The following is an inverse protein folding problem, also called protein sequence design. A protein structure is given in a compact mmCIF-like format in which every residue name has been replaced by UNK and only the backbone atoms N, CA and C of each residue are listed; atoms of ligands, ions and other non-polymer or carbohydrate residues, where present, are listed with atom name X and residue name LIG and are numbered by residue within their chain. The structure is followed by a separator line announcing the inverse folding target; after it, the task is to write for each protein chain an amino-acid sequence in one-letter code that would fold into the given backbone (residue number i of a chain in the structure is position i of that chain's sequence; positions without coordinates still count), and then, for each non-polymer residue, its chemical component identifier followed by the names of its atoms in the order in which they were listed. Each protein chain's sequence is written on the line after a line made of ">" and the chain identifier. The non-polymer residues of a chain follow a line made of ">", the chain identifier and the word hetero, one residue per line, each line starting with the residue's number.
data_IF_862014089192
#
_entry.id   IF_862014089192
#
_cell.length_a   1.000
_cell.length_b   1.000
_cell.length_c   1.000
_cell.angle_alpha   90.00
_cell.angle_beta   90.00
_cell.angle_gamma   90.00
#
_symmetry.space_group_name_H-M   'P 1'
#
loop_
_entity.id
_entity.type
_entity.pdbx_description
1 polymer ?
#
# COMPACT_ATOMS: atom_id res chain seq x y z
N UNK A 1 -20.60 -49.33 73.72
CA UNK A 1 -20.01 -48.42 74.18
C UNK A 1 -19.01 -48.49 73.29
N UNK A 2 -18.36 -47.45 72.52
CA UNK A 2 -17.05 -46.70 72.11
C UNK A 2 -16.22 -47.47 71.13
N UNK A 3 -16.31 -47.21 69.90
CA UNK A 3 -15.66 -46.23 68.73
C UNK A 3 -14.09 -46.37 68.69
N UNK A 4 -13.56 -45.77 67.75
CA UNK A 4 -12.09 -45.93 66.98
C UNK A 4 -11.81 -47.52 66.14
N UNK A 5 -11.33 -47.26 65.28
CA UNK A 5 -10.49 -46.09 64.91
C UNK A 5 -10.71 -46.34 63.15
N UNK A 6 -11.20 -45.48 62.88
CA UNK A 6 -11.40 -45.14 61.25
C UNK A 6 -9.75 -43.68 60.95
N UNK A 7 -8.87 -43.93 60.61
CA UNK A 7 -7.55 -43.09 60.23
C UNK A 7 -6.44 -43.54 59.29
N UNK A 8 -7.47 -43.94 57.82
CA UNK A 8 -6.34 -44.02 57.07
C UNK A 8 -6.51 -43.63 55.34
N UNK A 9 -7.27 -42.98 55.45
CA UNK A 9 -7.65 -42.26 54.52
C UNK A 9 -8.08 -40.89 54.57
N UNK A 10 -7.34 -39.94 54.39
CA UNK A 10 -6.89 -38.75 54.70
C UNK A 10 -5.95 -38.06 54.49
N UNK A 11 -5.29 -38.68 53.44
CA UNK A 11 -3.42 -37.56 53.40
C UNK A 11 -2.80 -37.84 51.65
N UNK A 12 -4.32 -37.73 50.64
CA UNK A 12 -3.65 -37.77 49.26
C UNK A 12 -5.19 -36.95 48.81
N UNK A 13 -5.43 -35.76 49.74
CA UNK A 13 -6.19 -34.74 49.22
C UNK A 13 -5.73 -33.07 49.60
N UNK A 14 -4.34 -32.81 50.44
CA UNK A 14 -4.07 -31.72 50.82
C UNK A 14 -2.38 -31.38 50.50
N UNK A 15 -2.26 -31.29 49.02
CA UNK A 15 -1.14 -30.90 48.39
C UNK A 15 -1.39 -30.50 46.73
N UNK A 16 -2.64 -29.86 46.60
CA UNK A 16 -2.89 -29.27 45.21
C UNK A 16 -2.91 -27.60 45.17
N UNK A 17 -2.47 -27.08 46.31
CA UNK A 17 -2.44 -25.53 46.39
C UNK A 17 -0.98 -24.92 45.90
N UNK A 18 -0.80 -24.37 45.46
CA UNK A 18 0.17 -23.42 44.71
C UNK A 18 1.58 -23.84 44.01
N UNK A 19 1.07 -24.27 42.76
CA UNK A 19 2.02 -23.66 41.74
C UNK A 19 1.34 -22.71 40.56
N UNK A 20 0.86 -21.73 40.96
CA UNK A 20 0.56 -20.34 40.53
C UNK A 20 1.82 -20.08 40.82
N UNK A 21 2.87 -19.94 39.74
CA UNK A 21 3.70 -19.00 39.99
C UNK A 21 2.89 -17.68 39.49
N UNK A 22 2.90 -16.74 40.39
CA UNK A 22 2.74 -15.24 39.73
C UNK A 22 3.45 -14.92 38.43
N UNK A 23 2.53 -14.82 37.63
CA UNK A 23 3.35 -14.26 36.05
C UNK A 23 3.79 -12.61 36.68
N UNK A 24 4.92 -12.54 37.12
CA UNK A 24 5.30 -10.96 37.71
C UNK A 24 4.81 -10.70 36.61
N UNK A 25 4.08 -9.12 36.71
CA UNK A 25 4.02 -8.58 35.66
C UNK A 25 4.87 -7.23 35.88
N UNK A 26 5.74 -7.84 34.48
CA UNK A 26 6.64 -6.75 34.13
C UNK A 26 6.37 -5.28 34.27
N UNK A 27 6.17 -4.25 35.10
CA UNK A 27 6.54 -2.77 35.20
C UNK A 27 6.54 -2.37 33.68
N UNK A 28 6.10 -2.21 32.83
CA UNK A 28 6.09 -1.57 31.46
C UNK A 28 6.19 -0.41 31.40
N UNK A 29 7.48 0.31 31.10
CA UNK A 29 7.75 1.40 30.90
C UNK A 29 6.83 2.38 30.14
N UNK A 30 6.54 3.47 31.09
CA UNK A 30 5.75 4.58 30.03
C UNK A 30 6.86 5.79 29.76
N UNK A 31 6.40 6.11 28.15
CA UNK A 31 6.99 6.91 27.42
C UNK A 31 6.50 7.90 26.26
N UNK A 32 6.49 8.87 25.57
CA UNK A 32 5.67 9.57 25.05
C UNK A 32 6.28 9.78 23.37
N UNK A 33 5.49 10.14 22.63
CA UNK A 33 6.09 9.98 21.06
C UNK A 33 7.63 10.50 20.43
N UNK A 34 8.17 11.41 21.70
CA UNK A 34 9.27 11.77 21.66
C UNK A 34 10.48 10.67 21.09
N UNK A 35 10.24 9.35 21.99
CA UNK A 35 10.68 8.00 21.90
C UNK A 35 11.00 7.73 20.72
N UNK A 36 10.25 7.73 19.94
CA UNK A 36 10.02 7.40 18.09
C UNK A 36 11.30 8.56 17.31
N UNK A 37 10.69 9.64 17.52
CA UNK A 37 11.21 11.09 17.27
C UNK A 37 12.88 11.16 17.69
N UNK A 38 13.10 10.74 18.54
CA UNK A 38 14.70 10.94 18.77
C UNK A 38 15.47 9.49 18.19
N UNK A 39 14.99 8.22 18.45
CA UNK A 39 15.55 6.93 18.24
C UNK A 39 15.52 6.71 16.75
N UNK A 40 14.30 7.40 15.47
CA UNK A 40 14.41 6.67 14.21
C UNK A 40 14.97 8.18 13.66
N UNK A 41 15.46 9.32 13.86
CA UNK A 41 16.09 10.75 13.40
C UNK A 41 17.39 10.13 12.60
N UNK A 42 18.31 9.08 13.21
CA UNK A 42 19.34 8.66 12.89
C UNK A 42 19.78 7.90 11.53
N UNK A 43 18.13 7.37 11.48
CA UNK A 43 17.79 6.10 10.43
C UNK A 43 16.66 6.93 9.18
N UNK A 44 16.39 8.02 8.73
CA UNK A 44 15.62 8.79 8.16
C UNK A 44 15.26 9.62 8.75
N UNK A 45 14.58 10.66 8.00
CA UNK A 45 13.79 12.07 7.75
C UNK A 45 12.72 11.88 8.22
N UNK A 46 12.14 13.15 9.63
CA UNK A 46 11.01 13.13 9.57
C UNK A 46 10.36 14.46 8.70
N UNK A 47 9.28 14.23 8.50
CA UNK A 47 8.41 15.59 7.72
C UNK A 47 7.05 15.44 8.12
N UNK A 48 6.73 16.64 8.04
CA UNK A 48 5.04 16.84 8.28
C UNK A 48 4.19 17.01 7.03
N UNK A 49 3.18 15.85 7.25
CA UNK A 49 1.67 15.39 6.42
C UNK A 49 0.66 16.36 7.06
N UNK A 50 0.05 17.00 6.59
CA UNK A 50 -1.35 17.50 6.61
C UNK A 50 -2.41 16.65 7.40
N UNK A 51 -2.30 15.27 7.48
CA UNK A 51 -3.50 14.62 7.40
C UNK A 51 -3.06 13.54 8.39
N UNK A 52 -1.89 13.40 8.51
CA UNK A 52 -1.02 12.22 9.80
C UNK A 52 -0.08 12.90 10.91
N UNK A 53 0.39 14.26 10.83
CA UNK A 53 0.98 15.18 11.26
C UNK A 53 2.86 14.46 11.01
N UNK A 54 3.64 14.37 12.00
CA UNK A 54 4.86 14.03 11.41
C UNK A 54 5.03 12.58 11.47
N UNK A 55 5.11 12.37 10.11
CA UNK A 55 5.52 10.97 9.35
C UNK A 55 6.73 10.63 9.33
N UNK A 56 7.49 9.46 9.40
CA UNK A 56 8.81 9.14 9.32
C UNK A 56 8.99 8.68 8.11
N UNK A 57 10.14 8.67 7.03
CA UNK A 57 10.84 8.51 5.84
C UNK A 57 12.07 7.48 6.55
N UNK A 58 12.22 6.31 6.28
CA UNK A 58 13.26 5.66 6.17
C UNK A 58 14.10 5.94 5.41
N UNK A 59 15.53 5.69 5.71
CA UNK A 59 16.71 5.89 5.03
C UNK A 59 17.14 4.06 4.05
N UNK A 60 16.23 4.05 3.12
CA UNK A 60 16.30 2.26 3.07
C UNK A 60 16.36 2.42 1.26
N UNK A 61 16.31 1.03 0.47
CA UNK A 61 16.70 1.19 -0.71
C UNK A 61 15.43 1.04 -1.48
N UNK A 62 15.36 1.28 -2.51
CA UNK A 62 13.80 1.94 -3.48
C UNK A 62 13.26 0.17 -3.39
N UNK A 63 13.54 -1.21 -2.82
CA UNK A 63 13.21 -1.85 -2.89
C UNK A 63 12.64 -2.44 -1.53
N UNK A 64 12.73 -1.35 -0.42
CA UNK A 64 12.11 -1.59 0.76
C UNK A 64 10.68 -1.88 0.90
N UNK A 65 10.05 -3.04 1.87
CA UNK A 65 8.47 -3.22 2.02
C UNK A 65 8.19 -3.99 3.27
N UNK A 66 7.82 -2.70 4.17
CA UNK A 66 7.27 -3.28 5.33
C UNK A 66 6.64 -4.62 5.44
N UNK A 67 7.05 -6.14 6.24
CA UNK A 67 6.75 -6.81 6.74
C UNK A 67 7.05 -7.54 5.66
N UNK A 68 8.43 -7.46 4.98
CA UNK A 68 8.90 -8.17 3.45
C UNK A 68 10.26 -7.83 4.09
N UNK A 69 11.22 -6.73 3.68
CA UNK A 69 12.61 -6.67 3.66
C UNK A 69 12.99 -6.88 5.05
N UNK A 70 14.37 -7.51 4.94
CA UNK A 70 14.95 -7.44 6.01
C UNK A 70 14.23 -7.58 7.72
N UNK A 71 13.79 -8.99 7.65
CA UNK A 71 13.28 -9.70 8.81
C UNK A 71 12.33 -10.60 8.62
N UNK A 72 11.32 -11.28 9.04
CA UNK A 72 10.48 -12.56 8.94
C UNK A 72 9.35 -12.94 10.15
N UNK A 73 8.67 -13.58 9.94
CA UNK A 73 7.32 -13.88 11.15
C UNK A 73 7.72 -15.24 11.72
N UNK A 74 7.75 -15.22 13.38
CA UNK A 74 8.04 -16.14 14.25
C UNK A 74 6.90 -15.77 14.97
N UNK A 75 6.32 -17.26 15.20
CA UNK A 75 5.29 -17.55 16.23
C UNK A 75 5.29 -17.07 17.62
N UNK A 76 4.97 -16.26 18.18
CA UNK A 76 5.43 -16.03 19.76
C UNK A 76 4.07 -16.24 20.52
N UNK A 77 3.41 -15.51 21.43
CA UNK A 77 2.46 -15.87 22.50
C UNK A 77 1.22 -14.56 21.89
N UNK A 78 1.78 -13.43 21.02
CA UNK A 78 1.07 -12.60 20.56
C UNK A 78 0.43 -13.32 18.87
N UNK A 79 0.92 -14.48 18.44
CA UNK A 79 0.96 -15.06 17.17
C UNK A 79 1.94 -15.09 16.58
N UNK A 80 1.79 -14.37 14.85
CA UNK A 80 2.62 -14.46 14.12
C UNK A 80 3.75 -12.98 14.32
N UNK A 81 4.14 -12.79 14.80
CA UNK A 81 5.88 -11.19 15.08
C UNK A 81 6.15 -11.32 14.25
N UNK A 82 6.31 -10.03 13.51
CA UNK A 82 7.52 -9.63 12.65
C UNK A 82 8.52 -9.30 13.37
N UNK A 83 10.00 -9.72 13.00
CA UNK A 83 11.18 -9.83 13.61
C UNK A 83 11.73 -8.63 12.24
N UNK A 84 12.62 -8.15 12.91
CA UNK A 84 12.94 -6.99 11.73
C UNK A 84 14.17 -6.86 12.67
N UNK A 85 15.35 -7.47 10.99
CA UNK A 85 16.54 -6.97 11.42
C UNK A 85 17.15 -5.50 11.49
N UNK A 86 16.07 -4.67 10.76
CA UNK A 86 16.68 -3.17 10.72
C UNK A 86 16.87 -2.82 12.73
N UNK A 87 17.50 -2.22 13.04
CA UNK A 87 18.03 -1.44 14.75
C UNK A 87 16.89 -0.46 15.09
N UNK A 88 15.70 0.13 14.03
CA UNK A 88 15.01 0.91 14.19
C UNK A 88 13.39 -0.10 14.42
N UNK A 89 13.57 -1.46 13.82
CA UNK A 89 12.69 -2.36 13.97
C UNK A 89 12.03 -2.19 15.14
N UNK A 90 11.95 -2.26 15.91
CA UNK A 90 11.09 -2.45 17.51
C UNK A 90 9.75 -1.11 17.19
N UNK A 91 10.14 -0.08 16.48
CA UNK A 91 9.03 0.75 17.07
C UNK A 91 8.54 0.71 15.13
N UNK A 92 8.62 1.24 14.29
CA UNK A 92 8.03 1.26 13.42
C UNK A 92 6.54 -0.35 13.23
N UNK A 93 6.80 -1.45 12.79
CA UNK A 93 7.09 -2.57 12.78
C UNK A 93 5.69 -3.21 13.74
N UNK A 94 5.60 -2.24 15.55
CA UNK A 94 4.99 -2.66 16.11
C UNK A 94 4.17 -1.68 17.00
N UNK A 95 4.24 -0.27 16.16
CA UNK A 95 3.89 0.54 16.81
C UNK A 95 3.24 1.86 15.34
N UNK A 96 1.89 2.30 15.75
CA UNK A 96 1.75 2.92 14.39
C UNK A 96 1.35 2.43 12.84
N UNK A 97 1.32 2.95 11.70
CA UNK A 97 0.90 2.41 10.95
C UNK A 97 2.07 2.70 9.22
N UNK A 98 2.15 1.85 8.22
CA UNK A 98 2.66 1.90 6.81
C UNK A 98 1.45 2.52 5.89
N UNK A 99 2.00 3.54 5.38
CA UNK A 99 1.50 4.52 4.14
C UNK A 99 2.53 4.31 3.00
N UNK A 100 1.93 4.60 2.06
CA UNK A 100 2.95 4.67 0.51
C UNK A 100 2.51 5.59 -0.24
N UNK A 101 3.89 6.32 -0.44
CA UNK A 101 3.55 8.01 -0.89
C UNK A 101 3.83 7.78 -2.27
N UNK A 102 3.80 8.50 -3.75
CA UNK A 102 4.60 7.84 -4.93
C UNK A 102 5.90 8.72 -4.84
N UNK A 103 5.91 10.01 -3.64
CA UNK A 103 7.12 10.39 -3.82
C UNK A 103 7.95 9.80 -2.66
N UNK A 104 7.74 9.46 -1.67
CA UNK A 104 8.08 9.53 -0.32
C UNK A 104 8.58 7.59 -0.36
N UNK A 105 7.76 7.23 -1.27
CA UNK A 105 7.23 5.44 -0.49
C UNK A 105 7.15 5.34 0.39
N UNK A 106 7.51 4.03 0.80
CA UNK A 106 7.16 3.86 2.45
C UNK A 106 7.49 4.70 3.17
N UNK A 107 6.22 5.38 3.78
CA UNK A 107 6.12 6.05 4.63
C UNK A 107 5.57 5.79 6.60
N UNK A 108 5.97 5.93 7.37
CA UNK A 108 5.29 5.64 8.81
C UNK A 108 4.47 6.65 9.68
N UNK A 109 3.87 6.35 9.80
CA UNK A 109 3.02 7.20 10.68
C UNK A 109 3.11 6.89 12.24
N UNK A 110 3.25 7.35 13.20
CA UNK A 110 3.31 7.07 14.23
C UNK A 110 2.20 6.41 15.17
N UNK A 111 2.11 5.30 16.46
CA UNK A 111 1.04 5.34 17.10
C UNK A 111 1.25 4.59 18.03
N UNK A 112 0.45 4.57 19.09
CA UNK A 112 0.87 4.29 20.57
C UNK A 112 -0.34 3.07 20.78
N UNK A 113 -0.64 2.25 20.13
CA UNK A 113 -0.38 0.77 20.56
C UNK A 113 0.41 -0.41 19.93
N UNK A 114 0.79 -1.13 20.88
CA UNK A 114 1.49 -2.28 19.83
C UNK A 114 0.73 -3.61 19.46
N UNK A 115 1.22 -4.04 18.77
CA UNK A 115 1.09 -5.64 18.18
C UNK A 115 2.09 -6.08 17.84
N UNK A 116 1.68 -7.84 17.10
CA UNK A 116 2.77 -8.40 16.37
C UNK A 116 3.05 -8.22 15.32
N UNK A 117 2.05 -7.16 14.31
CA UNK A 117 2.15 -6.76 13.27
C UNK A 117 1.02 -6.33 12.73
N UNK A 118 1.15 -4.98 11.90
CA UNK A 118 -0.02 -4.41 11.79
C UNK A 118 -0.41 -4.65 10.44
N UNK A 119 -0.67 -5.83 9.70
CA UNK A 119 -1.25 -6.21 8.46
C UNK A 119 -2.46 -6.94 8.08
N UNK A 120 -3.14 -7.05 7.26
CA UNK A 120 -4.11 -7.84 6.68
C UNK A 120 -3.64 -9.05 6.38
N UNK A 121 -4.29 -10.07 6.75
CA UNK A 121 -3.91 -11.09 6.26
C UNK A 121 -4.76 -12.21 5.22
N UNK A 122 -4.35 -12.81 4.24
CA UNK A 122 -5.19 -13.74 3.48
C UNK A 122 -4.51 -14.92 3.21
N UNK A 123 -5.23 -16.11 2.68
CA UNK A 123 -4.64 -17.42 1.99
C UNK A 123 -5.50 -17.39 0.71
N UNK A 124 -4.52 -18.33 0.42
CA UNK A 124 -4.81 -18.75 -1.33
C UNK A 124 -5.08 -20.52 -1.51
N UNK A 125 -4.88 -20.81 -1.93
CA UNK A 125 -4.69 -22.22 -2.19
C UNK A 125 -3.17 -22.63 -2.68
N UNK A 126 -2.48 -23.07 -1.59
CA UNK A 126 -0.79 -23.17 -1.53
C UNK A 126 -0.24 -21.85 -1.22
N UNK A 127 -1.08 -20.79 -1.02
CA UNK A 127 0.27 -19.39 -0.09
C UNK A 127 -0.75 -18.89 0.77
N UNK A 128 0.67 -18.04 1.31
CA UNK A 128 -0.50 -17.05 2.39
C UNK A 128 0.65 -16.14 2.05
N UNK A 129 -0.49 -14.49 2.42
CA UNK A 129 -0.06 -13.47 2.26
C UNK A 129 -0.66 -12.67 3.07
N UNK A 130 0.14 -11.51 3.28
CA UNK A 130 -0.02 -10.48 4.08
C UNK A 130 0.11 -9.06 3.30
N UNK A 131 -0.45 -8.12 3.79
CA UNK A 131 0.13 -6.48 3.41
C UNK A 131 -0.61 -5.59 4.53
N UNK A 132 0.66 -4.63 4.64
CA UNK A 132 0.23 -3.80 5.82
C UNK A 132 -0.59 -3.03 5.48
N UNK A 133 -1.32 -2.74 6.85
CA UNK A 133 -2.74 -1.86 7.30
C UNK A 133 -2.29 -0.31 7.06
N UNK A 134 -3.55 0.49 6.40
CA UNK A 134 -3.13 2.03 6.27
C UNK A 134 -3.43 2.50 7.39
N UNK A 135 -2.68 4.06 7.82
CA UNK A 135 -3.28 4.64 9.03
C UNK A 135 -4.47 5.02 8.96
N UNK A 136 -5.24 5.43 10.51
CA UNK A 136 -6.71 5.35 10.35
C UNK A 136 -7.73 4.60 10.70
N UNK A 137 -7.15 2.97 9.98
CA UNK A 137 -7.93 1.77 9.83
C UNK A 137 -7.57 0.92 11.29
N UNK A 138 -8.75 0.91 11.82
CA UNK A 138 -8.94 0.05 13.12
C UNK A 138 -8.49 -1.52 12.61
N UNK A 139 -8.47 -2.45 13.24
CA UNK A 139 -8.45 -3.78 13.21
C UNK A 139 -9.88 -4.46 12.64
N UNK A 140 -10.66 -3.92 13.74
CA UNK A 140 -12.27 -4.52 12.99
C UNK A 140 -12.01 -3.87 11.69
N UNK A 141 -11.96 -2.45 11.21
CA UNK A 141 -12.79 -2.30 9.57
C UNK A 141 -11.64 -2.88 9.25
N UNK A 142 -10.66 -3.12 9.00
CA UNK A 142 -9.62 -3.54 8.34
C UNK A 142 -9.71 -5.11 7.91
N UNK A 143 -10.54 -6.44 8.56
CA UNK A 143 -11.20 -6.92 8.19
C UNK A 143 -12.32 -7.32 8.14
N UNK A 144 -13.82 -5.98 7.49
CA UNK A 144 -14.95 -5.89 7.39
C UNK A 144 -14.84 -5.68 5.36
N UNK A 145 -16.43 -6.24 5.06
CA UNK A 145 -15.94 -6.42 3.46
C UNK A 145 -15.53 -5.22 2.64
N UNK A 146 -15.70 -4.03 3.90
CA UNK A 146 -15.27 -2.05 2.58
C UNK A 146 -13.96 -2.07 2.62
N UNK A 147 -12.91 -2.55 3.53
CA UNK A 147 -11.24 -2.27 3.53
C UNK A 147 -10.78 -3.05 2.10
N UNK A 148 -10.06 -2.39 1.16
CA UNK A 148 -9.57 -3.08 0.32
C UNK A 148 -8.14 -2.76 -0.21
N UNK A 149 -6.93 -2.90 0.20
CA UNK A 149 -5.82 -2.64 -0.27
C UNK A 149 -5.22 -3.18 -1.71
N UNK A 150 -4.39 -1.86 -2.26
CA UNK A 150 -4.04 -2.20 -3.56
C UNK A 150 -2.98 -3.62 -3.93
N UNK A 151 -3.77 -4.65 -5.08
CA UNK A 151 -2.59 -5.93 -5.23
C UNK A 151 -1.33 -5.51 -5.35
N UNK A 152 -0.40 -4.35 -5.46
CA UNK A 152 0.96 -4.28 -5.16
C UNK A 152 1.65 -4.16 -4.02
N UNK A 153 0.67 -4.12 -3.00
CA UNK A 153 1.14 -4.29 -1.58
C UNK A 153 1.04 -5.14 -0.66
N UNK A 154 0.70 -6.46 -1.48
CA UNK A 154 0.36 -7.69 -1.09
C UNK A 154 1.83 -8.78 -0.99
N UNK A 155 2.42 -9.30 -0.02
CA UNK A 155 3.61 -10.36 -0.10
C UNK A 155 3.12 -11.28 -0.30
N UNK A 156 3.78 -12.29 -0.83
CA UNK A 156 3.13 -13.91 -0.65
C UNK A 156 4.19 -14.23 -0.53
N UNK A 157 4.30 -15.92 0.03
CA UNK A 157 4.66 -16.85 0.12
C UNK A 157 4.13 -18.04 -0.01
N UNK A 158 4.70 -19.21 -0.57
CA UNK A 158 4.24 -20.74 -0.64
C UNK A 158 4.14 -21.02 0.42
N UNK A 159 2.81 -21.69 0.91
CA UNK A 159 3.02 -21.97 2.49
C UNK A 159 3.61 -23.17 3.23
N UNK A 160 4.64 -23.93 2.54
CA UNK A 160 5.41 -24.69 2.70
C UNK A 160 6.51 -23.67 3.10
N UNK A 161 6.79 -22.76 2.87
CA UNK A 161 7.86 -21.69 3.10
C UNK A 161 7.80 -20.70 3.81
N UNK A 162 6.28 -20.36 4.73
CA UNK A 162 6.44 -19.37 5.48
C UNK A 162 6.56 -19.89 7.12
N UNK A 163 7.10 -18.66 7.46
CA UNK A 163 7.54 -19.55 9.10
C UNK A 163 9.07 -19.46 8.84
N UNK A 164 9.83 -19.13 7.81
CA UNK A 164 11.09 -19.74 7.44
C UNK A 164 11.55 -17.86 8.19
N UNK A 165 12.83 -18.32 9.13
CA UNK A 165 13.65 -17.39 8.81
C UNK A 165 14.05 -16.60 8.20
N UNK A 166 14.99 -17.37 7.00
CA UNK A 166 14.97 -16.70 5.56
C UNK A 166 14.15 -16.67 4.60
N UNK A 167 12.71 -16.24 5.03
CA UNK A 167 11.88 -16.10 4.14
C UNK A 167 11.82 -15.15 2.93
N UNK A 168 13.10 -14.03 3.00
CA UNK A 168 13.26 -13.11 2.02
C UNK A 168 13.56 -14.18 0.71
N UNK A 169 13.79 -15.08 0.47
CA UNK A 169 14.43 -16.29 -0.65
C UNK A 169 13.04 -16.23 -1.60
N UNK A 170 11.98 -16.54 -0.45
CA UNK A 170 10.68 -17.41 -1.38
C UNK A 170 9.75 -16.67 -1.26
N UNK A 171 9.51 -15.24 -1.64
CA UNK A 171 8.72 -14.43 -2.08
C UNK A 171 8.32 -14.46 -3.00
N UNK A 172 6.99 -14.67 -3.53
CA UNK A 172 6.28 -14.80 -4.94
C UNK A 172 6.94 -13.49 -5.82
N UNK A 173 6.56 -13.36 -7.03
CA UNK A 173 6.97 -12.01 -7.94
C UNK A 173 5.44 -11.38 -7.57
N UNK A 174 5.28 -10.03 -7.39
CA UNK A 174 4.19 -9.75 -7.25
C UNK A 174 3.25 -9.24 -9.04
N UNK A 175 3.59 -9.69 -9.75
CA UNK A 175 2.64 -9.78 -10.93
C UNK A 175 2.06 -11.06 -10.97
N UNK A 176 2.09 -11.17 -9.73
CA UNK A 176 1.10 -12.69 -9.51
C UNK A 176 -0.27 -12.45 -8.47
N UNK A 177 0.29 -11.56 -7.99
CA UNK A 177 -0.16 -11.16 -6.60
C UNK A 177 -2.39 -10.85 -7.53
N UNK A 178 -2.25 -10.33 -7.93
CA UNK A 178 -4.07 -10.13 -8.95
C UNK A 178 -4.60 -11.54 -8.76
N UNK A 179 -4.16 -12.62 -9.30
CA UNK A 179 -4.83 -13.72 -9.32
C UNK A 179 -4.60 -14.43 -8.00
N UNK A 180 -3.88 -14.63 -7.03
CA UNK A 180 -3.24 -15.05 -5.40
C UNK A 180 -4.80 -14.38 -5.13
N UNK A 181 -4.85 -13.09 -5.20
CA UNK A 181 -5.92 -12.20 -4.04
C UNK A 181 -7.17 -12.67 -4.81
N UNK A 182 -7.29 -13.12 -5.75
CA UNK A 182 -8.76 -12.82 -6.65
C UNK A 182 -9.20 -14.34 -5.84
N UNK A 183 -8.38 -15.42 -5.50
CA UNK A 183 -8.20 -17.09 -5.16
C UNK A 183 -8.56 -16.71 -3.68
N UNK A 184 -8.49 -16.15 -3.29
CA UNK A 184 -7.90 -15.99 -1.32
C UNK A 184 -8.86 -15.25 -0.59
N UNK A 185 -9.04 -15.99 0.80
CA UNK A 185 -9.79 -15.40 1.59
C UNK A 185 -9.38 -14.85 2.57
N UNK A 186 -9.64 -14.22 3.31
CA UNK A 186 -9.63 -13.19 4.55
C UNK A 186 -9.10 -14.46 5.79
N UNK A 187 -7.92 -14.25 6.50
CA UNK A 187 -7.32 -14.95 8.20
C UNK A 187 -7.75 -14.04 8.88
N UNK A 188 -9.23 -14.22 9.29
CA UNK A 188 -9.55 -13.19 10.55
C UNK A 188 -8.99 -14.00 11.31
N UNK A 189 -8.40 -13.93 12.23
CA UNK A 189 -8.11 -14.16 13.84
C UNK A 189 -7.68 -13.16 14.84
N UNK A 190 -8.48 -12.38 14.98
CA UNK A 190 -8.59 -11.21 15.56
C UNK A 190 -8.34 -11.72 17.20
N UNK A 191 -7.65 -10.96 18.05
CA UNK A 191 -7.14 -11.08 18.76
C UNK A 191 -6.91 -9.93 19.96
N UNK A 192 -7.07 -10.02 21.06
CA UNK A 192 -7.35 -8.64 21.90
C UNK A 192 -6.33 -8.80 23.27
N UNK A 193 -5.29 -8.30 23.36
CA UNK A 193 -4.50 -7.81 24.59
C UNK A 193 -5.00 -7.72 26.04
N UNK A 194 -4.95 -8.69 26.68
CA UNK A 194 -5.52 -8.39 27.75
C UNK A 194 -5.48 -7.38 29.16
N UNK A 195 -3.99 -6.83 28.91
CA UNK A 195 -3.20 -5.89 29.58
C UNK A 195 -3.31 -4.58 29.07
N UNK A 196 -3.68 -4.62 27.48
CA UNK A 196 -3.12 -2.75 26.69
C UNK A 196 -4.98 -2.82 26.14
N UNK A 197 -5.96 -3.60 26.11
CA UNK A 197 -7.14 -3.80 25.46
C UNK A 197 -7.46 -3.33 23.82
N UNK A 198 -5.59 -3.78 23.66
CA UNK A 198 -5.62 -3.57 21.78
C UNK A 198 -5.56 -4.80 21.04
N UNK A 199 -6.64 -4.33 20.20
CA UNK A 199 -7.58 -5.54 19.33
C UNK A 199 -6.17 -5.62 17.89
N UNK A 200 -5.71 -6.92 17.38
CA UNK A 200 -4.81 -6.96 16.50
C UNK A 200 -4.99 -9.00 15.99
N UNK A 201 -4.65 -8.97 15.09
CA UNK A 201 -4.83 -10.63 14.12
C UNK A 201 -3.42 -10.98 14.26
N UNK A 202 -3.48 -11.89 14.87
CA UNK A 202 -2.11 -12.89 15.08
C UNK A 202 -2.21 -14.23 14.16
N UNK A 203 -2.37 -13.95 12.96
CA UNK A 203 -2.25 -14.26 11.69
C UNK A 203 -2.88 -15.95 11.16
N UNK A 204 -1.91 -16.16 10.55
CA UNK A 204 -2.70 -17.70 10.20
C UNK A 204 -2.96 -18.94 11.42
N UNK A 205 -3.57 -19.85 11.76
CA UNK A 205 -3.36 -20.84 12.48
C UNK A 205 -2.06 -21.58 12.88
N UNK A 206 -1.74 -21.83 13.62
CA UNK A 206 -0.04 -21.97 13.92
C UNK A 206 -0.37 -23.98 13.66
N UNK A 207 -1.02 -24.38 13.88
CA UNK A 207 -1.31 -26.17 13.91
C UNK A 207 -1.54 -26.00 12.46
N UNK A 208 -2.44 -25.23 11.61
CA UNK A 208 -2.82 -25.39 10.12
C UNK A 208 -1.37 -25.33 9.42
N UNK A 209 -0.73 -24.15 9.95
CA UNK A 209 0.68 -23.83 9.09
C UNK A 209 1.48 -25.05 9.41
N UNK A 210 1.79 -25.66 10.38
CA UNK A 210 2.70 -27.12 10.67
C UNK A 210 2.15 -28.14 10.02
N UNK A 211 0.58 -28.15 9.73
CA UNK A 211 0.46 -29.33 8.93
C UNK A 211 0.51 -29.26 7.28
N UNK A 212 0.74 -27.99 7.26
CA UNK A 212 0.65 -27.46 5.26
C UNK A 212 2.29 -27.62 5.31
N UNK A 213 3.23 -27.07 6.34
CA UNK A 213 4.27 -26.73 6.21
C UNK A 213 5.18 -28.27 6.06
N UNK A 214 4.98 -29.27 6.66
CA UNK A 214 5.44 -30.28 7.21
C UNK A 214 6.46 -29.90 8.28
N UNK A 215 6.56 -29.03 8.78
CA UNK A 215 7.17 -28.27 9.97
C UNK A 215 6.92 -28.06 11.48
N UNK A 216 7.58 -28.78 12.44
CA UNK A 216 7.40 -28.31 13.68
C UNK A 216 7.90 -26.59 14.21
N UNK A 217 6.84 -26.08 14.90
CA UNK A 217 6.63 -24.38 14.84
C UNK A 217 6.79 -24.08 16.37
N UNK A 218 7.89 -23.99 17.18
CA UNK A 218 8.27 -24.15 18.20
C UNK A 218 7.25 -22.35 18.41
N UNK A 219 6.90 -21.97 19.93
CA UNK A 219 6.81 -20.85 19.95
C UNK A 219 7.71 -19.61 20.52
N UNK A 220 8.32 -18.83 20.04
CA UNK A 220 9.31 -17.78 20.87
C UNK A 220 8.45 -17.36 21.72
N UNK A 221 9.50 -17.75 22.87
CA UNK A 221 9.35 -16.43 24.24
C UNK A 221 9.47 -14.98 23.62
N UNK A 222 8.41 -13.99 24.30
CA UNK A 222 8.96 -12.33 24.06
C UNK A 222 9.14 -12.18 25.14
N UNK A 223 10.13 -11.18 25.55
CA UNK A 223 11.43 -10.71 26.89
C UNK A 223 11.02 -9.67 26.12
N UNK A 224 10.67 -8.51 27.44
CA UNK A 224 10.80 -6.85 27.04
C UNK A 224 12.03 -6.39 27.81
N UNK A 225 12.36 -5.50 26.24
CA UNK A 225 13.70 -5.11 26.84
C UNK A 225 13.38 -3.56 27.57
N UNK A 226 14.23 -3.21 28.11
CA UNK A 226 14.17 -1.67 28.59
C UNK A 226 14.89 -0.61 27.64
N UNK A 227 15.71 -0.81 27.18
CA UNK A 227 16.21 -0.07 25.57
C UNK A 227 15.17 -0.35 24.34
N UNK A 228 15.47 1.03 23.77
CA UNK A 228 15.05 1.03 22.38
C UNK A 228 15.58 -0.12 21.47
N UNK A 229 14.91 -1.33 20.83
CA UNK A 229 15.51 -2.48 19.92
C UNK A 229 14.91 -3.42 20.10
N UNK A 230 15.53 -4.45 19.49
CA UNK A 230 14.85 -5.82 19.22
C UNK A 230 15.96 -6.45 18.55
N UNK A 231 16.08 -8.28 19.73
CA UNK A 231 16.52 -9.14 18.74
C UNK A 231 16.46 -10.14 19.44
N UNK A 232 16.76 -11.68 18.67
CA UNK A 232 16.52 -12.88 18.92
C UNK A 232 18.01 -13.32 19.93
N UNK A 233 17.68 -14.01 20.75
CA UNK A 233 18.77 -14.32 21.88
C UNK A 233 18.28 -15.89 22.39
N UNK A 234 19.32 -16.37 22.45
CA UNK A 234 18.95 -17.79 22.90
C UNK A 234 17.55 -18.69 22.76
N UNK A 235 17.20 -18.42 21.82
CA UNK A 235 15.45 -18.89 20.95
C UNK A 235 14.33 -17.70 21.58
N UNK A 236 14.56 -16.62 22.00
CA UNK A 236 13.57 -15.61 22.37
C UNK A 236 13.88 -14.51 22.10
N UNK A 237 12.49 -13.98 22.00
CA UNK A 237 12.62 -12.52 21.07
C UNK A 237 12.50 -11.68 22.34
N UNK A 238 13.37 -10.64 22.30
CA UNK A 238 13.96 -9.82 23.22
C UNK A 238 13.15 -8.30 22.46
N UNK A 239 12.53 -7.61 23.49
CA UNK A 239 12.04 -6.72 22.38
C UNK A 239 11.86 -4.80 22.60
N UNK A 240 11.62 -4.28 22.96
CA UNK A 240 11.50 -2.79 23.25
C UNK A 240 10.21 -2.53 23.12
N UNK A 241 8.85 -2.51 24.02
CA UNK A 241 7.85 -2.30 24.58
C UNK A 241 7.35 -1.76 24.87
N UNK A 242 7.69 -0.47 25.16
CA UNK A 242 6.81 0.22 26.41
C UNK A 242 5.54 0.63 25.84
N UNK A 243 5.09 1.30 27.20
CA UNK A 243 3.38 2.00 26.79
C UNK A 243 3.51 3.58 26.25
N UNK A 244 3.01 4.11 25.59
CA UNK A 244 3.48 5.23 24.81
C UNK A 244 2.01 5.95 24.88
N UNK A 245 2.31 7.42 25.63
CA UNK A 245 1.39 8.18 25.20
C UNK A 245 1.89 8.81 24.08
N UNK A 246 0.56 9.48 23.39
CA UNK A 246 0.52 10.14 22.40
C UNK A 246 0.96 12.01 22.69
N UNK A 247 0.55 12.33 23.99
CA UNK A 247 1.50 13.59 24.42
C UNK A 247 2.44 13.60 25.04
N UNK A 248 3.00 14.49 25.72
CA UNK A 248 3.84 14.64 26.94
C UNK A 248 3.14 15.07 28.24
N UNK A 249 3.57 15.05 29.58
CA UNK A 249 3.08 15.23 30.66
C UNK A 249 2.47 16.15 30.82
N UNK A 250 2.78 17.28 30.17
CA UNK A 250 2.15 18.40 30.16
C UNK A 250 0.99 18.83 29.00
N UNK A 251 0.42 17.66 28.43
CA UNK A 251 -0.52 17.56 27.74
C UNK A 251 0.11 18.19 26.34
N UNK A 252 1.12 18.39 25.93
CA UNK A 252 1.81 19.27 24.35
C UNK A 252 2.14 18.06 23.41
N UNK A 253 1.60 18.37 22.46
CA UNK A 253 2.67 17.31 21.53
C UNK A 253 3.57 17.48 21.09
N UNK A 254 4.19 16.25 21.34
CA UNK A 254 5.99 16.12 20.45
C UNK A 254 6.02 16.74 19.57
N UNK A 255 7.15 17.03 19.39
CA UNK A 255 7.77 17.52 17.90
C UNK A 255 9.17 16.99 17.53
N UNK A 256 9.74 16.12 16.08
CA UNK A 256 10.54 15.94 16.05
C UNK A 256 11.67 16.62 16.33
N UNK A 257 12.97 17.10 16.61
CA UNK A 257 14.30 17.96 16.43
C UNK A 257 14.31 18.12 15.31
N UNK A 258 14.59 17.76 14.42
CA UNK A 258 14.50 17.80 12.71
C UNK A 258 13.45 17.60 11.99
N UNK A 259 12.91 18.77 11.46
CA UNK A 259 12.04 18.41 10.02
C UNK A 259 12.65 18.68 8.88
N UNK A 260 12.38 17.74 7.80
CA UNK A 260 12.43 18.04 6.52
C UNK A 260 11.49 18.29 5.76
N UNK A 261 12.26 19.37 4.88
CA UNK A 261 11.09 19.87 3.88
C UNK A 261 11.30 18.72 2.74
N UNK A 262 10.12 18.90 1.71
CA UNK A 262 10.11 18.17 0.62
C UNK A 262 10.75 17.73 -0.07
N UNK A 263 11.18 18.77 -0.55
CA UNK A 263 12.91 18.98 -1.35
C UNK A 263 13.92 18.49 -0.66
N UNK A 264 14.40 18.71 0.66
CA UNK A 264 15.58 17.90 1.08
C UNK A 264 15.63 16.54 0.88
N UNK A 265 14.48 15.66 1.00
CA UNK A 265 14.11 14.09 0.71
C UNK A 265 14.13 13.64 -0.10
N UNK A 266 14.85 12.57 -0.55
CA UNK A 266 15.34 11.69 -1.54
C UNK A 266 14.04 11.21 -1.88
N UNK A 267 13.33 11.58 -3.62
CA UNK A 267 12.50 10.64 -3.74
C UNK A 267 12.83 9.13 -4.03
N UNK A 268 11.83 8.59 -3.71
CA UNK A 268 12.08 6.62 -3.59
C UNK A 268 12.67 6.31 -5.11
N UNK A 269 12.22 6.99 -5.94
CA UNK A 269 12.75 6.46 -7.52
C UNK A 269 14.08 6.64 -7.76
N UNK A 270 14.63 6.93 -7.04
CA UNK A 270 16.10 8.31 -6.82
C UNK A 270 17.20 7.13 -5.72
N UNK A 271 16.56 6.28 -5.03
CA UNK A 271 16.91 5.59 -3.52
C UNK A 271 17.76 3.99 -4.44
N UNK A 272 19.10 4.22 -4.42
CA UNK A 272 19.96 3.18 -4.22
C UNK A 272 19.50 1.56 -3.68
N UNK A 273 19.46 0.45 -3.86
CA UNK A 273 19.22 -0.37 -3.34
C UNK A 273 20.37 -0.71 -2.00
N UNK A 274 21.50 -0.25 -1.97
CA UNK A 274 22.93 -0.83 -1.21
C UNK A 274 22.73 0.68 -0.34
N UNK A 275 21.79 1.33 -0.13
CA UNK A 275 21.91 2.74 1.02
C UNK A 275 22.17 2.65 2.31
N UNK A 276 21.77 1.25 2.92
CA UNK A 276 21.41 0.46 4.28
C UNK A 276 22.81 0.71 4.91
N UNK A 277 23.86 1.18 4.52
CA UNK A 277 25.46 1.06 4.71
C UNK A 277 26.18 2.18 5.25
N UNK A 278 26.12 3.55 5.18
CA UNK A 278 26.66 4.99 5.08
C UNK A 278 26.52 5.32 6.69
N UNK A 279 24.63 5.63 7.23
CA UNK A 279 24.61 6.21 8.58
C UNK A 279 24.81 6.29 9.40
N UNK A 280 24.26 4.83 9.89
CA UNK A 280 23.85 3.55 11.15
C UNK A 280 25.71 3.31 11.39
N UNK A 281 26.32 3.12 10.26
CA UNK A 281 27.64 3.10 11.53
C UNK A 281 28.57 4.17 11.73
N UNK A 282 27.89 5.60 11.24
CA UNK A 282 28.90 6.12 11.86
C UNK A 282 28.90 6.76 13.55
N UNK A 283 27.23 6.63 13.90
CA UNK A 283 26.77 7.17 15.17
C UNK A 283 27.34 5.80 16.06
N UNK A 284 27.21 4.89 15.82
CA UNK A 284 27.63 3.59 16.77
C UNK A 284 28.72 3.64 17.57
N UNK A 285 29.72 4.25 16.25
CA UNK A 285 31.37 4.43 16.58
C UNK A 285 31.43 5.24 17.89
N UNK A 286 30.73 6.52 17.69
CA UNK A 286 30.91 7.55 18.50
C UNK A 286 30.62 7.51 20.01
N UNK A 287 29.13 6.55 20.24
CA UNK A 287 29.11 6.44 21.77
C UNK A 287 29.80 5.43 23.16
N UNK A 288 30.41 4.13 22.12
CA UNK A 288 31.44 3.95 22.55
C UNK A 288 33.02 4.19 22.54
N UNK A 289 33.25 5.54 22.49
CA UNK A 289 34.85 5.79 22.70
C UNK A 289 34.93 6.67 23.75
N UNK A 290 33.74 6.67 24.77
CA UNK A 290 34.42 7.81 25.80
C UNK A 290 34.60 7.01 27.22
N UNK A 291 35.04 5.89 27.36
CA UNK A 291 35.03 4.88 28.59
C UNK A 291 36.08 4.02 28.31
N UNK A 292 37.54 4.32 27.94
CA UNK A 292 38.65 3.59 28.28
C UNK A 292 40.13 4.76 27.71
N UNK A 293 40.07 5.79 28.78
CA UNK A 293 41.66 6.05 29.03
C UNK A 293 42.26 5.99 30.32
N UNK A 294 42.96 4.79 29.88
CA UNK A 294 43.67 4.43 30.88
C UNK A 294 44.24 3.37 30.62
N UNK A 295 45.66 3.33 30.06
CA UNK A 295 46.97 2.65 30.23
C UNK A 295 47.57 2.31 28.66
N UNK A 296 48.14 3.07 27.96
CA UNK A 296 48.39 2.93 26.79
C UNK A 296 49.95 3.73 26.69
N UNK A 297 51.45 3.94 27.53
CA UNK A 297 52.30 4.58 27.21
C UNK A 297 53.30 3.00 27.02
N UNK A 298 52.81 2.21 26.29
CA UNK A 298 54.06 1.42 26.25
C UNK A 298 54.13 1.09 24.38
N UNK A 299 53.64 0.89 23.54
CA UNK A 299 52.69 0.27 22.48
C UNK A 299 53.26 1.14 21.06
N UNK A 300 54.36 1.80 21.12
CA UNK A 300 54.07 3.15 20.40
C UNK A 300 55.31 3.11 19.57
N UNK A 301 55.86 2.16 19.71
CA UNK A 301 57.20 2.23 19.15
C UNK A 301 57.37 0.69 18.41
N UNK A 302 56.15 -0.05 18.30
CA UNK A 302 56.45 -0.95 16.87
C UNK A 302 55.64 -0.94 16.00
N UNK A 303 54.84 0.07 16.04
CA UNK A 303 53.78 0.08 14.44
C UNK A 303 53.95 1.42 13.73
N UNK A 304 55.44 1.82 14.21
CA UNK A 304 55.70 2.39 12.82
C UNK A 304 56.18 1.63 11.45
N UNK A 305 56.83 0.44 11.65
CA UNK A 305 57.24 -0.23 10.34
C UNK A 305 56.41 -1.45 9.87
N UNK A 306 55.59 -1.51 10.21
CA UNK A 306 54.10 -1.95 9.89
C UNK A 306 52.76 -0.75 8.60
N UNK A 307 53.13 0.22 9.06
CA UNK A 307 52.41 1.66 8.72
C UNK A 307 52.88 2.09 7.24
N UNK A 308 54.11 1.46 6.94
CA UNK A 308 54.55 1.63 5.36
C UNK A 308 53.93 1.19 4.46
N UNK A 309 53.90 -0.44 4.70
CA UNK A 309 53.50 -1.41 3.66
C UNK A 309 52.19 -1.17 3.44
N UNK A 310 51.26 -0.61 4.18
CA UNK A 310 49.86 -0.80 4.17
C UNK A 310 49.03 0.45 2.87
N UNK A 311 50.11 1.78 3.05
CA UNK A 311 50.11 2.59 2.38
C UNK A 311 50.33 2.66 0.52
N UNK A 312 51.36 1.76 0.58
CA UNK A 312 51.41 1.45 -0.90
C UNK A 312 50.21 0.61 -2.16
N UNK A 313 49.41 -0.23 -1.15
CA UNK A 313 48.41 -0.92 -1.51
C UNK A 313 46.97 -0.15 -1.39
N UNK A 314 47.10 0.55 -0.32
CA UNK A 314 45.90 1.44 -0.69
C UNK A 314 45.96 2.69 -1.80
N UNK A 315 46.70 3.34 -2.06
CA UNK A 315 47.11 4.00 -3.38
C UNK A 315 46.84 3.52 -4.84
N UNK A 316 46.75 1.83 -5.09
CA UNK A 316 47.14 1.65 -6.04
C UNK A 316 45.32 0.70 -6.18
N UNK A 317 44.62 0.62 -5.40
CA UNK A 317 43.21 0.26 -5.03
C UNK A 317 42.70 1.32 -5.32
N UNK A 318 42.87 2.88 -5.25
CA UNK A 318 42.20 4.20 -5.51
C UNK A 318 42.73 4.39 -6.57
N UNK A 319 43.78 4.39 -7.02
CA UNK A 319 43.33 4.74 -8.94
C UNK A 319 42.82 3.67 -9.87
N UNK A 320 42.57 2.46 -9.15
CA UNK A 320 41.68 1.79 -10.48
C UNK A 320 40.21 1.81 -9.98
N UNK A 321 40.00 2.17 -8.80
CA UNK A 321 38.65 2.56 -8.50
C UNK A 321 38.31 4.17 -9.59
N UNK A 322 38.79 4.80 -9.51
CA UNK A 322 38.49 6.14 -10.15
C UNK A 322 38.32 6.02 -11.68
N UNK A 323 39.05 4.62 -12.36
CA UNK A 323 38.94 4.61 -13.65
C UNK A 323 38.22 3.69 -14.20
N UNK A 324 37.17 3.31 -12.91
CA UNK A 324 36.28 2.40 -13.15
C UNK A 324 34.96 3.29 -12.99
N UNK A 325 34.89 4.11 -12.49
CA UNK A 325 34.14 5.72 -11.70
C UNK A 325 33.91 5.81 -13.28
N UNK A 326 35.35 6.59 -14.27
CA UNK A 326 34.77 7.20 -14.57
C UNK A 326 34.50 6.48 -16.55
N UNK A 327 34.94 5.28 -15.86
CA UNK A 327 33.93 4.24 -17.43
C UNK A 327 32.37 4.27 -17.19
N UNK A 328 31.59 4.34 -16.10
CA UNK A 328 30.67 4.32 -15.57
C UNK A 328 29.66 5.00 -16.07
N UNK A 329 30.52 6.55 -15.62
CA UNK A 329 30.07 7.31 -15.82
C UNK A 329 29.45 7.89 -17.37
N UNK A 330 30.72 7.15 -18.37
CA UNK A 330 30.63 7.83 -19.76
C UNK A 330 29.59 6.61 -20.28
N UNK A 331 29.19 5.13 -19.70
CA UNK A 331 28.43 4.53 -20.17
C UNK A 331 27.20 5.12 -20.05
N UNK A 332 26.44 5.41 -18.41
CA UNK A 332 25.51 6.00 -17.86
C UNK A 332 24.70 7.42 -18.95
N UNK A 333 26.02 7.91 -19.32
CA UNK A 333 25.90 9.70 -20.43
C UNK A 333 25.40 8.91 -21.31
N UNK A 334 26.09 7.77 -22.12
CA UNK A 334 25.27 7.47 -23.65
C UNK A 334 23.95 6.36 -23.04
N UNK A 335 23.62 6.16 -22.21
CA UNK A 335 22.33 5.68 -21.88
C UNK A 335 21.13 7.05 -21.59
N UNK A 336 21.59 7.65 -20.93
CA UNK A 336 20.45 8.86 -20.79
C UNK A 336 20.36 9.49 -22.42
N UNK A 337 21.22 9.93 -23.20
CA UNK A 337 21.18 10.12 -24.35
C UNK A 337 20.42 8.85 -25.70
N UNK A 338 20.03 7.50 -25.23
CA UNK A 338 19.84 7.08 -25.86
C UNK A 338 18.52 6.83 -25.69
N UNK A 339 17.78 7.36 -24.18
CA UNK A 339 16.74 7.25 -23.71
C UNK A 339 16.08 8.84 -23.95
N UNK A 340 17.00 9.75 -24.26
CA UNK A 340 16.28 10.85 -24.93
C UNK A 340 15.79 10.70 -26.29
N UNK A 341 16.62 9.91 -26.72
CA UNK A 341 16.15 10.28 -27.97
C UNK A 341 14.69 8.85 -28.26
N UNK A 342 14.55 8.37 -27.85
CA UNK A 342 13.34 7.48 -27.39
C UNK A 342 12.36 8.05 -27.51
N UNK A 343 12.61 8.76 -26.52
CA UNK A 343 11.36 9.75 -26.01
C UNK A 343 10.75 10.76 -26.75
N UNK A 344 11.73 11.37 -27.72
CA UNK A 344 12.03 11.83 -28.84
C UNK A 344 11.09 11.57 -30.12
N UNK A 345 11.13 10.13 -30.29
CA UNK A 345 10.70 9.64 -31.70
C UNK A 345 9.13 8.80 -30.91
N UNK A 346 9.00 9.06 -29.43
CA UNK A 346 7.99 8.42 -29.15
C UNK A 346 6.40 9.56 -28.93
N UNK A 347 7.07 11.00 -28.40
CA UNK A 347 6.36 12.12 -29.08
C UNK A 347 5.84 12.34 -29.75
N UNK A 348 6.76 11.86 -31.13
CA UNK A 348 6.70 12.69 -32.31
C UNK A 348 5.75 11.64 -33.33
N UNK A 349 5.58 10.24 -32.80
CA UNK A 349 4.71 9.28 -32.84
C UNK A 349 3.16 9.63 -32.25
N UNK A 350 3.12 10.05 -31.07
CA UNK A 350 1.93 10.31 -30.84
C UNK A 350 1.27 11.45 -31.09
N UNK A 351 2.30 12.51 -31.38
CA UNK A 351 1.74 13.76 -32.06
C UNK A 351 0.90 13.36 -33.65
N UNK A 352 1.70 12.59 -34.49
CA UNK A 352 1.18 12.00 -35.78
C UNK A 352 -0.11 11.56 -36.00
N UNK A 353 -0.31 10.67 -34.79
CA UNK A 353 -1.39 9.51 -34.25
C UNK A 353 -2.70 10.63 -33.76
N UNK A 354 -2.23 11.03 -33.02
CA UNK A 354 -3.57 12.84 -33.03
C UNK A 354 -4.04 13.62 -33.98
N UNK A 355 -2.96 13.93 -35.05
CA UNK A 355 -3.23 14.27 -36.28
C UNK A 355 -4.20 13.32 -36.97
N UNK A 356 -4.21 12.26 -37.21
CA UNK A 356 -4.55 11.49 -38.09
C UNK A 356 -6.06 10.86 -37.66
N UNK A 357 -6.32 11.19 -35.96
CA UNK A 357 -7.42 10.86 -35.01
C UNK A 357 -8.36 12.36 -35.23
N UNK A 358 -7.67 13.57 -35.08
CA UNK A 358 -8.35 14.67 -35.45
C UNK A 358 -8.64 15.17 -37.06
N UNK A 359 -8.10 14.57 -38.64
CA UNK A 359 -8.72 14.50 -39.90
C UNK A 359 -9.93 13.58 -39.68
N UNK A 360 -9.58 11.92 -39.04
CA UNK A 360 -10.70 11.19 -39.30
C UNK A 360 -11.72 11.82 -39.25
N UNK A 361 -12.08 12.79 -37.49
CA UNK A 361 -13.48 13.43 -36.65
C UNK A 361 -14.01 14.37 -37.61
N UNK A 362 -13.15 15.33 -38.55
CA UNK A 362 -13.50 16.24 -39.50
C UNK A 362 -13.85 15.33 -40.95
N UNK A 363 -13.13 14.45 -41.15
CA UNK A 363 -14.40 13.88 -42.08
C UNK A 363 -15.72 13.17 -41.86
N UNK A 364 -15.37 12.92 -40.57
CA UNK A 364 -16.81 12.12 -39.87
C UNK A 364 -17.72 13.20 -40.02
N UNK A 365 -17.66 14.10 -39.22
CA UNK A 365 -18.42 15.13 -39.00
C UNK A 365 -19.39 15.76 -40.61
N UNK A 366 -18.12 15.94 -41.77
CA UNK A 366 -18.49 16.30 -42.66
C UNK A 366 -19.69 15.32 -43.51
N UNK A 367 -19.64 14.25 -43.67
CA UNK A 367 -20.13 13.30 -44.16
C UNK A 367 -22.00 13.14 -42.94
N UNK A 368 -21.76 13.76 -42.26
CA UNK A 368 -22.80 13.64 -41.45
C UNK A 368 -23.19 14.79 -41.58
N UNK A 369 -22.85 16.40 -41.80
CA UNK A 369 -23.34 17.13 -42.48
C UNK A 369 -24.21 16.99 -43.72
N UNK A 370 -22.94 16.22 -44.66
CA UNK A 370 -23.96 16.00 -46.00
C UNK A 370 -24.98 15.07 -45.78
N UNK A 371 -25.38 14.10 -44.91
CA UNK A 371 -26.41 13.40 -45.05
C UNK A 371 -27.56 14.24 -44.51
N UNK A 372 -27.59 15.09 -43.49
CA UNK A 372 -28.26 15.81 -42.97
C UNK A 372 -29.10 16.69 -44.08
N UNK A 373 -28.35 17.37 -44.85
CA UNK A 373 -29.03 17.97 -45.76
C UNK A 373 -29.23 16.86 -46.28
N UNK A 374 -28.73 16.46 -47.23
CA UNK A 374 -29.40 15.00 -48.45
C UNK A 374 -31.31 14.90 -47.41
N UNK A 375 -31.28 14.41 -46.16
CA UNK A 375 -32.31 14.46 -45.16
C UNK A 375 -33.27 15.52 -45.48
N UNK A 376 -33.07 16.83 -44.96
CA UNK A 376 -33.78 18.17 -45.62
C UNK A 376 -34.45 18.34 -46.91
N UNK A 377 -33.43 17.97 -47.61
CA UNK A 377 -34.15 17.74 -49.12
C UNK A 377 -35.34 16.87 -49.76
N UNK A 378 -35.12 15.61 -49.12
CA UNK A 378 -35.98 14.40 -49.30
C UNK A 378 -37.47 15.07 -48.38
N UNK A 379 -37.35 15.75 -47.12
CA UNK A 379 -38.16 16.22 -46.65
C UNK A 379 -39.33 17.55 -47.58
N UNK A 380 -38.40 18.45 -47.74
CA UNK A 380 -38.86 19.09 -48.46
C UNK A 380 -39.90 18.86 -49.83
N UNK A 381 -39.36 17.68 -51.02
CA UNK A 381 -39.52 17.39 -51.91
C UNK A 381 -41.05 16.60 -50.95
N UNK A 382 -41.14 15.62 -50.54
CA UNK A 382 -42.26 15.32 -49.84
C UNK A 382 -43.50 15.79 -49.47
N UNK A 383 -42.92 17.48 -48.62
CA UNK A 383 -43.97 18.76 -48.87
C UNK A 383 -44.50 19.19 -50.20
N UNK A 384 -43.52 18.98 -50.81
CA UNK A 384 -43.83 20.06 -52.39
C UNK A 384 -44.84 19.12 -52.92
N UNK A 385 -44.77 17.65 -52.95
CA UNK A 385 -45.41 16.28 -53.55
C UNK A 385 -47.07 16.36 -52.63
N UNK A 386 -46.87 16.31 -51.56
CA UNK A 386 -48.41 16.69 -50.63
C UNK A 386 -49.22 18.02 -50.91
N UNK A 387 -48.52 18.88 -50.84
CA UNK A 387 -49.41 20.34 -51.56
C UNK A 387 -49.86 20.14 -53.22
N UNK A 388 -48.88 19.08 -53.78
CA UNK A 388 -49.31 19.19 -55.11
C UNK A 388 -50.17 18.65 -55.14
N UNK A 389 -50.31 16.99 -54.34
CA UNK A 389 -51.95 16.27 -54.57
C UNK A 389 -53.01 17.03 -53.91
N UNK A 390 -52.71 17.92 -52.79
CA UNK A 390 -54.07 18.42 -52.22
C UNK A 390 -54.71 19.71 -53.21
N UNK A 391 -53.59 20.44 -54.12
CA UNK A 391 -54.49 21.35 -55.38
C UNK A 391 -54.96 20.54 -56.07
N UNK A 392 -54.57 19.41 -56.38
CA UNK A 392 -55.26 18.51 -57.51
C UNK A 392 -56.96 18.09 -57.03
N UNK A 393 -56.59 17.49 -55.71
CA UNK A 393 -57.85 17.11 -55.14
C UNK A 393 -59.13 18.47 -54.67
N UNK A 394 -58.20 19.46 -54.84
CA UNK A 394 -59.34 20.86 -54.72
C UNK A 394 -59.69 21.28 -56.08
N UNK A 395 -58.61 21.31 -56.88
CA UNK A 395 -59.20 21.44 -58.33
C UNK A 395 -60.60 19.86 -58.90
N UNK A 396 -60.26 19.03 -58.48
CA UNK A 396 -61.25 17.50 -58.79
C UNK A 396 -62.17 18.30 -58.16
N UNK A 397 -62.77 18.65 -56.87
CA UNK A 397 -63.89 19.34 -55.94
C UNK A 397 -64.70 20.63 -57.29
N UNK A 398 -63.58 21.36 -57.13
CA UNK A 398 -64.42 22.68 -58.07
C UNK A 398 -65.06 22.15 -59.26
N UNK A 399 -63.91 21.15 -60.12
CA UNK A 399 -64.69 20.82 -61.11
C UNK A 399 -66.43 20.20 -61.29
N UNK A 400 -66.33 18.97 -59.98
CA UNK A 400 -67.31 18.54 -59.47
C UNK A 400 -68.58 19.98 -59.05
N UNK A 401 -68.23 20.75 -57.94
CA UNK A 401 -69.30 22.02 -58.40
C UNK A 401 -69.31 22.50 -59.21
N UNK A 402 -68.71 22.93 -60.23
CA UNK A 402 -69.13 23.65 -61.48
C UNK A 402 -69.97 22.63 -62.42
N UNK A 403 -69.74 21.10 -62.37
CA UNK A 403 -70.63 20.16 -62.51
C UNK A 403 -72.20 20.66 -62.37
N UNK A 404 -72.34 20.33 -60.81
CA UNK A 404 -73.34 20.21 -59.97
C UNK A 404 -74.54 21.68 -60.11
N UNK A 405 -73.67 22.78 -60.13
CA UNK A 405 -74.47 24.11 -60.77
C UNK A 405 -74.98 23.95 -62.15
N UNK A 406 -74.23 23.37 -63.15
CA UNK A 406 -74.51 23.20 -64.79
C UNK A 406 -75.71 22.79 -64.40
N UNK A 407 -75.41 21.51 -64.03
CA UNK A 407 -77.05 20.52 -63.70
C UNK A 407 -78.07 21.26 -63.25
N UNK A 408 -77.84 21.98 -62.09
CA UNK A 408 -79.36 23.16 -61.48
C UNK A 408 -79.54 24.01 -62.58
N UNK A 409 -78.68 24.45 -63.33
CA UNK A 409 -79.09 25.25 -64.50
C UNK A 409 -80.17 25.31 -65.73
N UNK A 410 -80.00 23.62 -65.92
CA UNK A 410 -80.25 22.45 -66.70
C UNK A 410 -82.07 22.50 -66.13
N UNK A 411 -82.05 22.28 -64.80
CA UNK A 411 -83.10 21.82 -64.04
C UNK A 411 -84.47 23.07 -64.01
N UNK A 412 -84.07 24.29 -64.18
CA UNK A 412 -84.58 25.57 -63.89
C UNK A 412 -85.18 26.16 -64.88
N UNK A 413 -85.15 25.41 -66.14
CA UNK A 413 -85.50 25.55 -67.43
C UNK A 413 -86.42 25.03 -68.02
N UNK A 414 -87.37 24.27 -66.92
CA UNK A 414 -88.38 23.31 -67.41
C UNK A 414 -89.50 23.00 -66.22
N UNK A 415 -90.02 24.23 -65.87
CA UNK A 415 -91.57 24.06 -64.74
C UNK A 415 -92.67 24.75 -65.81
N UNK A 416 -93.23 23.91 -65.80
CA UNK A 416 -94.42 24.09 -67.23
C UNK A 416 -95.61 25.57 -66.70
N UNK A 417 -95.76 26.16 -67.51
CA UNK A 417 -97.22 27.83 -67.08
C UNK A 417 -98.31 26.87 -66.48
N UNK A 418 -99.01 27.60 -65.70
CA UNK A 418 -100.32 27.33 -65.55
C UNK A 418 -100.81 28.55 -65.91
N UNK A 419 -102.15 27.96 -66.76
CA UNK A 419 -103.11 29.10 -67.52
C UNK A 419 -104.38 29.19 -66.10
N UNK A 420 -103.86 30.60 -66.22
CA UNK A 420 -105.47 31.50 -66.08
C UNK A 420 -106.69 31.59 -66.84
N UNK A 421 -107.68 31.16 -66.57
CA UNK A 421 -108.86 32.15 -67.02
C UNK A 421 -109.21 33.40 -66.46
N UNK A 422 -109.95 33.77 -67.72
CA UNK A 422 -110.74 35.07 -67.27
C UNK A 422 -111.92 34.53 -67.30
N UNK A 423 -112.72 34.77 -66.18
CA UNK A 423 -113.93 35.93 -66.03
C UNK A 423 -113.20 37.02 -66.17
#
# INVERSE_FOLDING_TARGET
>A
MKTISKTFFLIFFLNAMLWMTPQKASAQISVNFQIFYDNLSPYGDWVYNPNYGYVWIPDVGYGFTPYRTDGYWAFTNAGWTWISDFPWGWAPFHYGRWMYDNYYGWSWVPGSEWGPGWVSWRRSEGYYGWAPIGPGISITFAYSSGYRLPNNQWTFVRDRDFGRTNINNYYVNSSVNTTIIRNSTVINNIQIDNSTRVKYNSGPNRTEVQKRTGRSIAPVAMRERRDPGQNVDKGELQIYRPRVAKNNSNGQKPVPNKVAKKEDVQPVTQRNKNTQSQRGNQQLNNQQNNNQQAGRQQEQQRNNEQAKQQQVQQDNNNQKAKQQQQRNNQQAQQQQEQQQRNNQQAKQQQEQQQRNNQQARQQQEQQERNNEQARQQQVEQQKNNEQAKQQQVEQQKNNEQAKQQQQQQQQGKNRPPKQEKNN
#
